data_IF_644927438459
#
_entry.id   IF_644927438459
#
_cell.length_a   1.000
_cell.length_b   1.000
_cell.length_c   1.000
_cell.angle_alpha   90.00
_cell.angle_beta   90.00
_cell.angle_gamma   90.00
#
_symmetry.space_group_name_H-M   'P 1'
#
loop_
_entity.id
_entity.type
_entity.pdbx_description
1 polymer ?
#
# COMPACT_ATOMS: atom_id res chain seq x y z
N UNK A 1 -7.27 3.99 29.41
CA UNK A 1 -6.12 4.05 28.90
C UNK A 1 -5.77 3.16 27.97
N UNK A 2 -5.55 2.50 27.96
CA UNK A 2 -4.89 1.63 26.67
C UNK A 2 -5.65 1.56 25.30
N UNK A 3 -6.62 2.03 25.06
CA UNK A 3 -6.89 2.75 23.80
C UNK A 3 -6.64 3.74 22.94
N UNK A 4 -5.61 4.11 23.93
CA UNK A 4 -5.23 6.16 23.40
C UNK A 4 -3.90 4.93 22.74
N UNK A 5 -3.54 4.78 23.63
CA UNK A 5 -1.41 4.49 23.36
C UNK A 5 -1.33 3.47 21.90
N UNK A 6 -2.52 2.29 21.86
CA UNK A 6 -2.36 1.43 21.09
C UNK A 6 -2.70 2.14 19.40
N UNK A 7 -4.21 2.92 19.75
CA UNK A 7 -4.33 4.14 17.92
C UNK A 7 -3.07 4.50 17.93
N UNK A 8 -2.07 4.99 18.81
CA UNK A 8 -1.37 6.35 18.60
C UNK A 8 -0.56 5.17 17.79
N UNK A 9 0.46 3.74 18.39
CA UNK A 9 1.36 3.16 17.79
C UNK A 9 0.22 2.31 16.20
N UNK A 10 -0.78 2.11 16.35
CA UNK A 10 -0.88 2.07 15.10
C UNK A 10 -0.79 3.19 13.82
N UNK A 11 -1.36 4.21 14.56
CA UNK A 11 -1.24 5.90 13.46
C UNK A 11 0.62 5.78 13.48
N UNK A 12 1.26 5.56 14.18
CA UNK A 12 2.81 5.53 13.94
C UNK A 12 3.22 4.44 12.67
N UNK A 13 3.10 3.48 13.03
CA UNK A 13 3.54 2.28 11.98
C UNK A 13 2.87 2.49 11.12
N UNK A 14 1.60 2.95 10.53
CA UNK A 14 0.61 3.38 9.46
C UNK A 14 1.51 4.66 8.52
N UNK A 15 1.89 6.08 9.21
CA UNK A 15 2.84 6.65 9.24
C UNK A 15 4.55 6.57 8.82
N UNK A 16 4.76 5.31 9.28
CA UNK A 16 6.47 4.56 8.87
C UNK A 16 6.63 4.16 7.11
N UNK A 17 5.39 4.30 6.62
CA UNK A 17 4.94 3.28 5.50
C UNK A 17 4.39 4.27 4.21
N UNK A 18 4.15 5.56 4.74
CA UNK A 18 3.60 6.18 3.69
C UNK A 18 4.36 7.19 3.61
N UNK A 19 4.00 8.53 2.50
CA UNK A 19 4.66 9.71 2.39
C UNK A 19 3.80 11.01 3.44
N UNK A 20 5.00 11.49 4.18
CA UNK A 20 4.61 12.91 4.94
C UNK A 20 3.16 13.27 4.43
N UNK A 21 2.99 13.64 3.45
CA UNK A 21 1.53 14.05 2.72
C UNK A 21 0.22 13.22 2.86
N UNK A 22 0.77 11.98 3.31
CA UNK A 22 -0.38 11.40 3.62
C UNK A 22 -0.70 10.56 5.10
N UNK A 23 0.70 11.23 6.03
CA UNK A 23 0.64 10.90 7.47
C UNK A 23 -0.78 11.18 8.01
N UNK A 24 -1.20 10.63 8.92
CA UNK A 24 -2.34 10.56 9.79
C UNK A 24 -1.53 11.46 10.82
N UNK A 25 -2.42 12.36 11.84
CA UNK A 25 -2.15 13.31 12.79
C UNK A 25 -1.98 12.42 14.23
N UNK A 26 -1.35 12.40 14.87
CA UNK A 26 -1.64 12.28 16.51
C UNK A 26 -3.30 12.29 16.92
N UNK A 27 -4.16 11.29 17.53
CA UNK A 27 -4.86 11.24 18.03
C UNK A 27 -5.05 12.28 19.47
N UNK A 28 -6.38 13.55 19.20
CA UNK A 28 -6.93 14.14 20.32
C UNK A 28 -7.16 13.26 21.44
N UNK A 29 -7.75 14.14 22.46
CA UNK A 29 -7.89 13.40 23.91
C UNK A 29 -9.62 13.03 23.44
N UNK A 30 -10.03 12.94 22.81
CA UNK A 30 -11.30 12.20 22.23
C UNK A 30 -10.95 10.97 21.16
N UNK A 31 -9.34 10.38 20.82
CA UNK A 31 -9.16 9.76 20.29
C UNK A 31 -9.46 10.07 18.56
N UNK A 32 -9.75 11.20 18.63
CA UNK A 32 -10.05 11.57 16.87
C UNK A 32 -8.66 12.14 16.63
N UNK A 33 -8.65 11.67 15.07
CA UNK A 33 -7.29 12.13 14.70
C UNK A 33 -7.63 12.56 12.61
N UNK A 34 -6.98 13.07 11.72
CA UNK A 34 -6.71 13.66 11.11
C UNK A 34 -6.33 12.91 9.59
N UNK A 35 -6.62 12.63 8.38
CA UNK A 35 -5.63 11.86 7.27
C UNK A 35 -6.52 13.20 6.04
N UNK A 36 -5.04 12.99 5.34
CA UNK A 36 -5.20 13.04 3.74
C UNK A 36 -6.04 12.17 3.49
N UNK A 37 -6.42 11.80 2.45
CA UNK A 37 -7.35 10.37 1.82
C UNK A 37 -7.88 10.98 0.08
N UNK A 38 -7.18 9.43 -0.28
CA UNK A 38 -7.26 9.59 -2.01
C UNK A 38 -8.55 8.73 -2.66
N UNK A 39 -9.25 9.86 -3.39
CA UNK A 39 -10.32 9.14 -4.03
C UNK A 39 -10.64 9.63 -5.63
N UNK A 40 -11.06 8.71 -6.16
CA UNK A 40 -11.21 8.56 -7.46
C UNK A 40 -12.75 8.66 -8.01
N UNK A 41 -13.02 9.06 -9.07
CA UNK A 41 -14.31 9.14 -9.75
C UNK A 41 -14.09 9.50 -10.88
N UNK A 42 -15.69 8.16 -11.30
CA UNK A 42 -15.31 8.43 -12.80
C UNK A 42 -16.64 8.39 -13.43
N UNK A 43 -16.49 9.47 -14.10
CA UNK A 43 -17.41 9.96 -15.10
C UNK A 43 -17.69 9.25 -16.31
N UNK A 44 -19.16 9.38 -17.23
CA UNK A 44 -19.58 8.45 -18.17
C UNK A 44 -18.96 9.16 -19.22
N UNK A 45 -17.78 8.11 -20.04
CA UNK A 45 -16.98 8.84 -21.23
C UNK A 45 -15.65 9.00 -20.74
N UNK A 46 -15.46 9.62 -19.13
CA UNK A 46 -14.14 10.57 -18.96
C UNK A 46 -13.15 9.36 -18.57
N UNK A 47 -12.17 10.03 -18.40
CA UNK A 47 -11.03 9.03 -17.73
C UNK A 47 -11.26 9.28 -15.89
N UNK A 48 -10.58 8.15 -14.90
CA UNK A 48 -10.79 8.54 -13.69
C UNK A 48 -10.09 9.74 -13.31
N UNK A 49 -10.82 10.79 -12.52
CA UNK A 49 -10.30 11.69 -11.97
C UNK A 49 -10.29 11.71 -10.72
N UNK A 50 -8.90 11.59 -9.69
CA UNK A 50 -8.42 11.78 -8.49
C UNK A 50 -8.32 13.13 -7.33
N UNK A 51 -9.02 13.12 -6.57
CA UNK A 51 -9.07 14.70 -5.35
C UNK A 51 -8.04 13.52 -4.27
N UNK A 52 -7.42 14.48 -3.56
CA UNK A 52 -6.94 14.12 -2.20
C UNK A 52 -7.68 15.33 -0.78
N UNK A 53 -8.60 14.66 -0.18
CA UNK A 53 -9.26 15.47 0.91
C UNK A 53 -8.77 15.27 1.94
N UNK A 54 -9.08 16.51 3.07
CA UNK A 54 -8.36 16.37 4.71
C UNK A 54 -10.16 15.35 5.31
N UNK A 55 -9.82 14.62 5.72
CA UNK A 55 -10.69 13.84 6.32
C UNK A 55 -10.45 13.23 7.68
N UNK A 56 -11.55 13.10 8.56
CA UNK A 56 -11.26 13.11 10.04
C UNK A 56 -12.10 12.33 10.24
N UNK A 57 -11.34 11.25 11.70
CA UNK A 57 -11.63 9.73 11.90
C UNK A 57 -13.18 9.69 12.50
N UNK A 58 -14.10 10.71 12.59
CA UNK A 58 -15.19 10.35 12.74
C UNK A 58 -16.32 10.96 11.64
N UNK A 59 -15.80 11.54 10.91
CA UNK A 59 -16.82 11.58 9.19
C UNK A 59 -17.18 10.35 8.60
N UNK A 60 -18.45 11.02 8.35
CA UNK A 60 -19.11 9.49 7.87
C UNK A 60 -18.78 9.34 6.22
N UNK A 61 -19.06 8.33 5.74
CA UNK A 61 -19.23 8.37 4.55
C UNK A 61 -19.86 9.64 3.64
N UNK A 62 -21.47 9.70 4.42
CA UNK A 62 -22.11 10.78 3.49
C UNK A 62 -21.45 11.91 3.74
N UNK A 63 -20.68 12.30 5.16
CA UNK A 63 -20.15 13.57 4.98
C UNK A 63 -18.68 13.79 4.03
N UNK A 64 -18.31 12.76 3.79
CA UNK A 64 -17.25 12.48 2.67
C UNK A 64 -17.59 12.84 0.93
N UNK A 65 -18.82 12.01 0.65
CA UNK A 65 -19.41 11.71 -0.29
C UNK A 65 -19.90 13.59 -0.80
N UNK A 66 -20.76 14.11 0.41
CA UNK A 66 -20.95 15.78 0.15
C UNK A 66 -19.72 16.34 -0.02
N UNK A 67 -18.53 16.79 0.47
CA UNK A 67 -17.39 17.01 0.07
C UNK A 67 -17.10 17.02 -1.08
N UNK A 68 -17.23 15.95 -1.67
CA UNK A 68 -16.11 14.95 -2.86
C UNK A 68 -16.95 15.47 -3.70
N UNK A 69 -18.44 15.52 -3.76
CA UNK A 69 -19.39 16.36 -4.69
C UNK A 69 -18.93 17.53 -5.08
N UNK A 70 -18.69 18.74 -4.01
CA UNK A 70 -18.16 19.66 -4.46
C UNK A 70 -16.70 20.26 -4.85
N UNK A 71 -15.61 19.06 -4.67
CA UNK A 71 -14.76 19.01 -5.26
C UNK A 71 -14.46 18.58 -6.74
N UNK A 72 -15.23 16.97 -7.64
CA UNK A 72 -15.39 16.67 -8.32
C UNK A 72 -16.56 17.20 -9.36
N UNK A 73 -17.11 17.89 -9.06
CA UNK A 73 -18.45 18.42 -9.52
C UNK A 73 -19.11 19.88 -8.92
N UNK A 74 -18.74 21.10 -8.85
CA UNK A 74 -19.07 22.18 -8.01
C UNK A 74 -20.58 22.83 -8.88
N UNK A 75 -20.37 22.13 -9.93
CA UNK A 75 -21.49 23.07 -11.47
C UNK A 75 -22.96 21.97 -10.74
N UNK A 76 -22.73 20.85 -10.66
CA UNK A 76 -23.75 19.68 -10.06
C UNK A 76 -25.00 20.38 -9.43
N UNK A 77 -24.57 21.08 -8.26
CA UNK A 77 -25.10 21.16 -7.16
C UNK A 77 -26.83 21.83 -7.34
N UNK A 78 -26.69 22.60 -8.96
CA UNK A 78 -28.35 23.31 -9.09
C UNK A 78 -28.80 21.92 -10.04
N UNK A 79 -28.32 20.82 -10.30
CA UNK A 79 -29.22 19.82 -11.06
C UNK A 79 -29.28 18.53 -10.01
N UNK A 80 -30.54 17.85 -9.75
CA UNK A 80 -30.96 16.96 -9.00
C UNK A 80 -29.65 16.44 -7.80
N UNK A 81 -29.20 16.13 -7.08
CA UNK A 81 -27.80 15.61 -6.29
C UNK A 81 -27.65 13.86 -6.91
N UNK A 82 -26.90 13.80 -7.43
CA UNK A 82 -26.90 12.39 -8.41
C UNK A 82 -26.57 11.85 -6.96
N UNK A 83 -27.54 10.45 -6.32
CA UNK A 83 -27.14 9.40 -5.94
C UNK A 83 -26.04 8.94 -5.88
N UNK A 84 -24.94 9.53 -5.48
CA UNK A 84 -23.44 8.85 -4.98
C UNK A 84 -23.36 7.99 -3.66
N UNK A 85 -22.67 7.09 -4.24
CA UNK A 85 -21.87 6.04 -3.43
C UNK A 85 -20.18 5.84 -3.55
N UNK A 86 -20.28 5.22 -2.53
CA UNK A 86 -18.66 5.35 -2.42
C UNK A 86 -18.53 3.85 -1.77
N UNK A 87 -17.61 3.53 -2.69
CA UNK A 87 -17.04 2.02 -2.82
C UNK A 87 -15.17 1.91 -2.60
N UNK A 88 -14.93 0.95 -1.94
CA UNK A 88 -13.50 0.34 -1.81
C UNK A 88 -13.21 -0.77 -3.06
N UNK A 89 -12.32 -0.31 -3.83
CA UNK A 89 -11.57 -0.79 -4.71
C UNK A 89 -10.61 -1.84 -4.79
N UNK A 90 -10.70 -3.56 -4.47
CA UNK A 90 -8.76 -3.81 -4.27
C UNK A 90 -8.21 -4.32 -5.44
N UNK A 91 -7.25 -4.35 -5.47
CA UNK A 91 -6.34 -4.90 -6.56
C UNK A 91 -6.99 -6.06 -7.36
N UNK A 92 -7.47 -6.80 -6.54
CA UNK A 92 -8.25 -8.02 -7.02
C UNK A 92 -9.26 -8.14 -7.67
N UNK A 93 -9.59 -6.75 -8.08
CA UNK A 93 -10.94 -6.25 -9.06
C UNK A 93 -12.19 -6.72 -7.63
N UNK A 94 -11.86 -6.83 -6.34
CA UNK A 94 -13.06 -7.12 -5.52
C UNK A 94 -13.60 -5.40 -5.31
N UNK A 95 -14.69 -5.13 -5.49
CA UNK A 95 -15.79 -3.61 -4.95
C UNK A 95 -16.50 -3.90 -3.80
N UNK A 96 -16.19 -3.10 -2.84
CA UNK A 96 -17.36 -3.08 -1.88
C UNK A 96 -17.98 -1.57 -1.71
N UNK A 97 -19.39 -1.94 -1.42
CA UNK A 97 -19.59 -0.63 -1.02
C UNK A 97 -19.85 -0.20 0.19
N UNK A 98 -19.87 0.99 0.86
CA UNK A 98 -19.88 1.67 2.20
C UNK A 98 -20.84 1.71 2.63
N UNK A 99 -21.52 2.02 3.80
CA UNK A 99 -22.48 2.01 4.42
C UNK A 99 -22.41 3.52 5.02
N UNK A 100 -23.59 4.35 4.62
CA UNK A 100 -23.45 5.88 4.82
C UNK A 100 -22.62 6.05 6.39
N UNK A 101 -22.96 5.37 7.18
CA UNK A 101 -22.46 5.41 8.71
C UNK A 101 -21.12 5.08 8.88
N UNK A 102 -20.48 4.39 7.69
CA UNK A 102 -19.31 4.09 7.47
C UNK A 102 -18.33 5.17 8.08
N UNK A 103 -16.57 5.08 8.49
CA UNK A 103 -15.75 6.11 9.00
C UNK A 103 -15.00 5.54 7.72
N UNK A 104 -15.07 6.22 6.59
CA UNK A 104 -13.60 6.34 5.41
C UNK A 104 -12.25 6.24 6.29
N UNK A 105 -11.72 6.98 6.96
CA UNK A 105 -10.41 7.08 7.66
C UNK A 105 -9.93 5.95 8.62
N UNK A 106 -11.47 5.79 8.91
CA UNK A 106 -11.08 3.98 9.96
C UNK A 106 -11.13 2.86 9.01
N UNK A 107 -11.71 3.13 7.74
CA UNK A 107 -11.77 1.41 6.59
C UNK A 107 -10.50 1.83 6.55
N UNK A 108 -9.74 3.16 5.66
CA UNK A 108 -8.26 3.17 5.38
C UNK A 108 -7.46 2.69 6.41
N UNK A 109 -7.45 3.39 7.64
CA UNK A 109 -6.38 2.97 8.59
C UNK A 109 -6.67 1.48 8.59
N UNK A 110 -7.61 0.82 8.65
CA UNK A 110 -7.76 -0.98 8.63
C UNK A 110 -6.70 -1.60 7.91
N UNK A 111 -6.79 -1.28 6.84
CA UNK A 111 -6.12 -2.41 5.82
C UNK A 111 -4.64 -2.60 6.09
N UNK A 112 -3.77 -2.18 6.78
CA UNK A 112 -2.35 -2.75 7.44
C UNK A 112 -2.98 -4.13 8.47
N UNK A 113 -3.81 -4.37 8.36
CA UNK A 113 -4.34 -5.58 9.26
C UNK A 113 -4.11 -6.73 8.32
N UNK A 114 -4.78 -6.22 7.25
CA UNK A 114 -4.94 -7.78 6.55
C UNK A 114 -4.31 -7.43 4.56
N UNK A 115 -3.25 -6.86 5.06
CA UNK A 115 -2.43 -6.70 4.17
C UNK A 115 -2.62 -6.21 2.60
N UNK A 116 -4.03 -5.30 2.65
CA UNK A 116 -5.30 -5.60 1.83
C UNK A 116 -5.09 -4.20 1.56
N UNK A 117 -4.16 -3.56 0.79
CA UNK A 117 -4.03 -2.11 -0.13
C UNK A 117 -5.95 -1.94 -0.99
N UNK A 118 -6.02 -0.92 -0.46
CA UNK A 118 -7.71 -0.76 -1.51
C UNK A 118 -7.88 0.62 -1.70
N UNK A 119 -8.95 1.77 -2.79
CA UNK A 119 -8.65 2.48 -3.36
C UNK A 119 -10.46 3.54 -3.34
N UNK A 120 -10.70 4.10 -2.81
CA UNK A 120 -11.99 4.93 -2.51
C UNK A 120 -12.55 5.40 -4.05
N UNK A 121 -13.63 4.81 -4.29
CA UNK A 121 -13.94 4.98 -5.50
C UNK A 121 -15.61 5.67 -5.54
N UNK A 122 -15.61 6.74 -6.18
CA UNK A 122 -17.19 7.63 -5.96
C UNK A 122 -17.89 7.09 -6.92
N UNK A 123 -19.05 6.65 -7.16
CA UNK A 123 -20.20 6.33 -7.96
C UNK A 123 -21.06 6.96 -7.84
N UNK A 124 -21.85 7.06 -9.47
CA UNK A 124 -23.42 7.51 -9.36
C UNK A 124 -24.47 6.09 -9.36
N UNK A 125 -24.90 5.76 -8.46
CA UNK A 125 -26.15 4.81 -8.34
C UNK A 125 -27.72 5.10 -9.21
N UNK A 126 -27.72 6.45 -9.33
CA UNK A 126 -29.01 6.36 -10.27
C UNK A 126 -28.75 6.10 -11.94
N UNK A 127 -27.04 5.86 -12.17
CA UNK A 127 -26.66 5.48 -13.65
C UNK A 127 -26.73 3.85 -13.57
N UNK A 128 -27.53 3.04 -14.29
CA UNK A 128 -27.30 2.03 -14.75
C UNK A 128 -26.36 2.04 -15.03
N UNK A 129 -25.32 0.93 -15.40
CA UNK A 129 -24.28 0.56 -16.19
C UNK A 129 -24.99 0.54 -17.68
N UNK A 130 -24.85 1.21 -18.49
CA UNK A 130 -25.56 0.73 -19.73
C UNK A 130 -23.74 0.27 -20.34
N UNK A 131 -23.94 -0.92 -20.35
CA UNK A 131 -22.71 -1.54 -21.45
C UNK A 131 -22.19 -0.98 -22.87
N UNK A 132 -21.40 -0.51 -22.57
CA UNK A 132 -20.92 0.02 -23.98
C UNK A 132 -20.63 -0.62 -24.86
N UNK A 133 -21.77 -0.91 -25.96
CA UNK A 133 -21.91 -1.50 -27.01
C UNK A 133 -22.68 -0.71 -28.09
N UNK A 134 -22.55 0.76 -27.69
CA UNK A 134 -23.23 1.61 -28.69
C UNK A 134 -22.54 2.95 -28.35
N UNK A 135 -20.95 3.23 -29.27
CA UNK A 135 -20.97 4.58 -29.43
C UNK A 135 -19.36 4.18 -30.45
N UNK A 136 -19.32 3.38 -31.35
CA UNK A 136 -18.31 3.80 -32.39
C UNK A 136 -18.81 4.64 -33.23
N UNK A 137 -18.10 6.05 -33.29
CA UNK A 137 -18.54 6.86 -34.81
C UNK A 137 -19.46 8.40 -34.20
N UNK A 138 -18.83 8.96 -33.39
CA UNK A 138 -18.34 10.40 -33.98
C UNK A 138 -17.41 11.49 -33.63
N UNK A 139 -16.82 11.94 -34.04
CA UNK A 139 -16.21 12.41 -34.64
C UNK A 139 -15.19 13.58 -33.93
N UNK A 140 -14.72 13.47 -32.80
CA UNK A 140 -13.60 14.52 -32.12
C UNK A 140 -12.13 14.65 -32.35
N UNK A 141 -12.30 16.28 -32.58
CA UNK A 141 -11.33 16.70 -33.06
C UNK A 141 -9.85 15.92 -32.62
N UNK A 142 -9.48 14.26 -33.55
CA UNK A 142 -7.80 14.41 -33.29
C UNK A 142 -6.92 15.00 -33.61
N UNK A 143 -5.97 15.78 -32.95
CA UNK A 143 -4.62 16.34 -33.39
C UNK A 143 -3.94 15.24 -33.48
N UNK A 144 -2.86 15.34 -35.17
CA UNK A 144 -2.65 14.22 -35.20
C UNK A 144 -1.36 14.04 -33.81
N UNK A 145 -1.23 12.43 -33.87
CA UNK A 145 -0.35 11.65 -32.85
C UNK A 145 1.05 11.99 -33.46
N UNK A 146 2.13 12.30 -32.44
CA UNK A 146 3.58 12.47 -32.90
C UNK A 146 4.33 10.91 -33.10
N UNK A 147 5.14 10.57 -33.71
CA UNK A 147 5.86 9.42 -34.13
C UNK A 147 5.77 8.03 -33.38
N UNK A 148 6.38 9.21 -31.63
CA UNK A 148 6.50 8.59 -30.84
C UNK A 148 5.34 7.69 -30.23
N UNK A 149 3.97 8.06 -30.47
CA UNK A 149 2.45 8.04 -29.43
C UNK A 149 2.21 6.85 -30.59
N UNK A 150 2.48 7.11 -32.04
CA UNK A 150 1.99 6.29 -32.85
C UNK A 150 2.48 4.61 -32.69
N UNK A 151 3.64 4.82 -32.35
CA UNK A 151 4.25 3.17 -31.84
C UNK A 151 4.11 2.88 -30.64
N UNK A 152 3.70 3.19 -29.49
CA UNK A 152 2.95 3.09 -28.42
C UNK A 152 1.87 2.49 -28.88
N UNK A 153 1.15 3.15 -29.43
CA UNK A 153 -0.60 2.59 -29.83
C UNK A 153 -0.56 1.48 -30.66
N UNK A 154 0.37 1.18 -31.66
CA UNK A 154 0.89 0.11 -32.31
C UNK A 154 1.02 -1.07 -31.32
N UNK A 155 1.89 -0.99 -30.04
CA UNK A 155 2.65 -1.85 -29.24
C UNK A 155 1.28 -2.26 -27.70
N UNK A 156 0.38 -1.11 -28.09
CA UNK A 156 -0.70 -1.24 -27.02
C UNK A 156 -1.79 -2.17 -27.91
N UNK A 157 -2.58 -1.87 -29.12
CA UNK A 157 -3.23 -2.68 -29.70
C UNK A 157 -2.64 -4.14 -30.33
N UNK A 158 -1.60 -4.38 -29.81
CA UNK A 158 -0.85 -5.91 -30.07
C UNK A 158 -0.97 -6.48 -29.02
N UNK A 159 -0.94 -6.20 -27.68
CA UNK A 159 -0.93 -6.41 -26.39
C UNK A 159 -2.72 -7.13 -26.13
N UNK A 160 -3.83 -5.83 -26.18
CA UNK A 160 -5.40 -5.62 -26.17
C UNK A 160 -5.90 -7.25 -26.93
N UNK A 161 -5.23 -7.70 -27.75
CA UNK A 161 -5.49 -8.58 -28.66
C UNK A 161 -5.14 -9.92 -28.20
N UNK A 162 -4.29 -10.05 -27.14
CA UNK A 162 -4.28 -11.17 -26.76
C UNK A 162 -4.68 -11.48 -25.27
N UNK A 163 -5.36 -10.48 -24.82
CA UNK A 163 -6.14 -10.67 -23.55
C UNK A 163 -7.94 -10.58 -23.43
N UNK A 164 -8.59 -11.06 -24.47
CA UNK A 164 -9.95 -11.08 -24.61
C UNK A 164 -10.45 -12.44 -23.75
N UNK A 165 -10.84 -12.47 -22.97
CA UNK A 165 -11.31 -13.71 -21.98
C UNK A 165 -12.28 -12.61 -20.63
N UNK A 166 -13.61 -12.62 -20.72
CA UNK A 166 -14.33 -12.34 -19.51
C UNK A 166 -13.81 -10.96 -18.55
N UNK A 167 -15.16 -10.66 -18.24
CA UNK A 167 -16.07 -9.48 -17.32
C UNK A 167 -15.36 -8.41 -17.72
N UNK A 168 -16.61 -7.52 -17.64
CA UNK A 168 -16.88 -6.13 -17.86
C UNK A 168 -16.53 -5.00 -16.65
N UNK A 169 -16.67 -5.25 -15.27
CA UNK A 169 -16.53 -4.76 -14.31
C UNK A 169 -14.96 -4.43 -14.00
N UNK A 170 -13.78 -5.96 -14.32
CA UNK A 170 -12.53 -5.76 -13.87
C UNK A 170 -11.68 -4.05 -15.02
N UNK A 171 -12.69 -3.29 -15.36
CA UNK A 171 -11.67 -2.33 -16.16
C UNK A 171 -11.36 -1.16 -15.35
N UNK A 172 -12.76 -0.83 -14.58
CA UNK A 172 -12.24 0.59 -13.76
C UNK A 172 -11.10 0.08 -12.29
N UNK A 173 -11.30 -1.02 -12.12
CA UNK A 173 -10.27 -1.52 -10.76
C UNK A 173 -8.79 -1.83 -11.74
N UNK A 174 -8.48 -2.16 -13.00
CA UNK A 174 -7.61 -1.80 -13.71
C UNK A 174 -6.92 -0.80 -14.12
N UNK A 175 -8.05 0.20 -14.37
CA UNK A 175 -7.20 1.91 -14.80
C UNK A 175 -7.37 2.38 -13.47
N UNK A 176 -7.89 2.14 -12.33
CA UNK A 176 -7.17 2.65 -11.20
C UNK A 176 -6.21 2.51 -10.89
N UNK A 177 -5.35 0.85 -10.87
CA UNK A 177 -4.02 0.40 -10.73
C UNK A 177 -2.89 0.99 -11.36
N UNK A 178 -3.49 1.76 -13.06
CA UNK A 178 -2.84 1.01 -14.13
C UNK A 178 -2.59 2.46 -14.41
N UNK A 179 -3.82 3.71 -14.92
CA UNK A 179 -3.27 5.06 -15.57
C UNK A 179 -2.81 6.12 -14.42
N UNK A 180 -1.80 6.88 -15.20
CA UNK A 180 -1.57 8.18 -14.67
C UNK A 180 -2.43 8.86 -14.72
N UNK A 181 -2.17 9.94 -13.81
CA UNK A 181 -3.39 11.75 -13.42
C UNK A 181 -2.96 12.47 -15.06
N UNK A 182 -4.16 13.40 -15.28
CA UNK A 182 -3.78 14.52 -16.64
C UNK A 182 -3.57 14.99 -16.74
N UNK A 183 -2.85 15.71 -16.02
CA UNK A 183 -2.31 17.46 -15.61
C UNK A 183 -0.66 17.06 -16.46
N UNK A 184 -0.41 17.85 -16.92
CA UNK A 184 0.87 17.91 -17.96
C UNK A 184 1.60 18.58 -16.77
N UNK A 185 0.85 19.26 -15.67
CA UNK A 185 2.37 19.91 -14.42
C UNK A 185 2.39 18.51 -13.64
N UNK A 186 1.82 17.83 -13.63
CA UNK A 186 1.92 16.64 -12.99
C UNK A 186 2.12 15.41 -13.69
N UNK A 187 2.68 15.43 -15.15
CA UNK A 187 2.81 14.14 -16.00
C UNK A 187 4.67 13.98 -15.70
N UNK A 188 5.08 14.91 -15.19
CA UNK A 188 6.46 14.84 -14.83
C UNK A 188 6.63 14.22 -13.17
N UNK A 189 5.43 14.46 -12.73
CA UNK A 189 6.27 13.14 -10.95
C UNK A 189 5.86 12.21 -11.10
N UNK A 190 6.20 11.18 -11.28
CA UNK A 190 5.86 9.91 -10.98
C UNK A 190 5.18 9.28 -9.88
N UNK A 191 4.13 8.77 -10.21
CA UNK A 191 2.91 8.26 -9.18
C UNK A 191 3.86 7.80 -7.74
N UNK A 192 3.36 8.85 -6.59
CA UNK A 192 3.92 8.35 -5.34
C UNK A 192 4.23 6.92 -4.61
N UNK A 193 3.18 6.59 -5.34
CA UNK A 193 3.10 5.13 -4.68
C UNK A 193 3.81 4.28 -5.53
N UNK A 194 3.82 4.04 -6.72
CA UNK A 194 4.64 3.54 -7.56
C UNK A 194 5.55 3.41 -7.50
N UNK A 195 6.15 4.60 -7.38
CA UNK A 195 7.62 4.70 -6.84
C UNK A 195 8.21 4.52 -5.41
N UNK A 196 7.92 4.51 -4.82
CA UNK A 196 7.48 3.88 -3.27
C UNK A 196 7.93 2.76 -3.39
N UNK A 197 6.81 1.69 -4.09
CA UNK A 197 6.70 0.39 -4.47
C UNK A 197 8.08 -0.34 -4.96
N UNK A 198 8.36 0.69 -6.43
CA UNK A 198 9.52 0.17 -6.81
C UNK A 198 10.72 0.60 -5.55
N UNK A 199 11.00 1.15 -4.90
CA UNK A 199 11.97 1.97 -3.96
C UNK A 199 12.09 0.70 -3.06
N UNK A 200 11.08 0.27 -2.37
CA UNK A 200 11.13 -0.62 -1.89
C UNK A 200 11.49 -2.37 -2.59
N UNK A 201 10.87 -2.64 -3.91
CA UNK A 201 11.22 -3.45 -4.43
C UNK A 201 13.31 -3.21 -4.88
N UNK A 202 13.28 -1.90 -5.34
CA UNK A 202 14.94 -2.23 -5.56
C UNK A 202 15.80 -2.17 -4.24
N UNK A 203 15.75 -2.19 -2.90
CA UNK A 203 15.89 -2.24 -1.92
C UNK A 203 15.76 -3.80 -1.89
N UNK A 204 14.99 -4.52 -1.74
CA UNK A 204 14.49 -6.15 -1.98
C UNK A 204 15.67 -6.24 -2.38
N UNK A 205 15.78 -6.35 -4.06
CA UNK A 205 16.29 -6.97 -5.30
C UNK A 205 18.07 -6.93 -4.63
N UNK A 206 18.23 -5.14 -4.29
CA UNK A 206 20.12 -5.20 -4.27
C UNK A 206 20.08 -5.79 -2.66
N UNK A 207 19.73 -6.43 -1.84
CA UNK A 207 19.65 -6.94 -0.43
C UNK A 207 19.64 -8.59 -0.92
N UNK A 208 18.48 -9.33 -2.23
CA UNK A 208 18.76 -10.38 -2.50
C UNK A 208 20.20 -10.55 -3.66
N UNK A 209 20.19 -9.79 -4.33
CA UNK A 209 21.88 -9.65 -5.16
C UNK A 209 23.01 -9.42 -3.68
N UNK A 210 22.74 -8.91 -2.57
CA UNK A 210 24.15 -9.52 -1.97
C UNK A 210 24.21 -10.68 -1.77
N UNK A 211 23.04 -11.60 -1.74
CA UNK A 211 23.10 -12.94 -0.89
C UNK A 211 23.78 -14.14 -2.45
N UNK A 212 24.08 -13.56 -3.52
CA UNK A 212 24.27 -14.20 -4.72
C UNK A 212 26.49 -14.18 -4.53
N UNK A 213 26.21 -15.39 -4.10
CA UNK A 213 27.75 -15.24 -4.24
C UNK A 213 28.64 -15.21 -5.01
N UNK A 214 29.75 -14.77 -5.38
CA UNK A 214 30.68 -14.67 -6.40
C UNK A 214 30.89 -15.68 -7.85
N UNK A 215 30.56 -17.15 -6.62
CA UNK A 215 30.80 -18.23 -7.72
C UNK A 215 29.37 -19.01 -8.35
N UNK A 216 28.30 -18.08 -7.97
CA UNK A 216 26.67 -18.47 -8.70
C UNK A 216 26.33 -19.33 -8.31
N UNK A 217 26.49 -19.63 -6.92
CA UNK A 217 25.98 -21.33 -6.27
C UNK A 217 24.97 -20.39 -5.78
N UNK A 218 24.06 -21.59 -5.10
CA UNK A 218 22.51 -21.51 -4.47
C UNK A 218 22.65 -20.39 -3.29
N UNK A 219 21.45 -20.17 -2.90
CA UNK A 219 21.62 -18.95 -2.17
C UNK A 219 21.91 -18.73 -0.90
N UNK A 220 22.82 -18.08 -0.51
CA UNK A 220 23.84 -17.51 1.22
C UNK A 220 23.18 -16.86 1.80
N UNK A 221 21.87 -16.61 1.74
CA UNK A 221 20.62 -15.91 2.37
C UNK A 221 19.22 -16.72 2.29
N UNK A 222 18.35 -15.95 3.37
CA UNK A 222 16.99 -16.56 3.99
C UNK A 222 16.57 -15.73 4.86
N UNK A 223 15.49 -16.33 5.16
CA UNK A 223 14.37 -15.12 5.90
C UNK A 223 14.17 -15.94 7.54
N UNK A 224 14.60 -15.03 8.36
CA UNK A 224 14.59 -15.34 9.69
C UNK A 224 13.67 -14.57 10.79
N UNK A 225 12.70 -15.24 11.40
CA UNK A 225 11.88 -14.74 12.31
C UNK A 225 12.49 -14.59 13.88
N UNK A 226 12.52 -13.53 14.23
CA UNK A 226 13.27 -13.00 15.76
C UNK A 226 12.38 -12.51 16.20
N UNK A 227 11.91 -13.59 17.68
CA UNK A 227 10.70 -12.89 18.40
C UNK A 227 11.24 -11.70 19.02
N UNK A 228 10.78 -10.63 19.60
CA UNK A 228 11.24 -9.42 20.15
C UNK A 228 10.04 -8.82 21.11
N UNK A 229 8.91 -9.51 21.87
CA UNK A 229 7.82 -9.61 22.85
C UNK A 229 7.97 -8.51 23.83
N UNK A 230 9.99 -8.77 24.38
CA UNK A 230 10.61 -8.03 24.88
C UNK A 230 10.85 -6.58 24.40
N UNK A 231 10.90 -5.87 23.06
CA UNK A 231 10.99 -5.12 22.69
C UNK A 231 9.48 -4.32 22.67
N UNK A 232 8.63 -5.06 21.82
CA UNK A 232 7.05 -4.55 21.57
C UNK A 232 6.23 -5.46 22.29
N UNK A 233 4.84 -5.60 22.47
CA UNK A 233 4.00 -6.71 22.88
C UNK A 233 3.24 -6.65 22.12
N UNK A 234 2.74 -5.88 21.32
CA UNK A 234 1.91 -5.44 20.28
C UNK A 234 2.56 -6.40 19.14
N UNK A 235 3.61 -6.72 18.65
CA UNK A 235 4.05 -6.75 17.49
C UNK A 235 5.71 -8.32 18.06
N UNK A 236 5.09 -9.02 18.42
CA UNK A 236 6.11 -10.25 19.61
C UNK A 236 7.42 -10.50 17.94
N UNK A 237 6.81 -10.54 16.85
CA UNK A 237 8.26 -10.93 15.80
C UNK A 237 8.43 -9.77 15.39
N UNK A 238 9.19 -9.76 14.28
CA UNK A 238 9.71 -9.41 13.30
C UNK A 238 10.58 -10.01 12.07
N UNK A 239 10.01 -10.47 10.84
CA UNK A 239 11.16 -11.31 10.30
C UNK A 239 11.79 -10.10 9.18
N UNK A 240 13.25 -11.03 9.49
CA UNK A 240 14.25 -9.96 8.44
C UNK A 240 14.81 -10.95 7.50
N UNK A 241 15.12 -10.44 6.39
CA UNK A 241 15.96 -11.48 5.25
C UNK A 241 17.27 -11.10 5.48
N UNK A 242 18.17 -12.30 5.64
CA UNK A 242 19.63 -11.97 6.51
C UNK A 242 20.51 -12.76 5.43
N UNK A 243 21.79 -12.63 5.60
CA UNK A 243 22.95 -13.60 4.82
C UNK A 243 23.42 -14.52 5.90
N UNK A 244 23.45 -15.57 5.55
CA UNK A 244 24.75 -16.46 6.42
C UNK A 244 25.48 -16.36 7.10
N UNK A 245 25.97 -14.75 6.59
CA UNK A 245 26.94 -14.37 7.14
C UNK A 245 27.00 -13.17 8.00
N UNK A 246 25.77 -12.86 8.12
CA UNK A 246 24.96 -11.53 8.91
C UNK A 246 25.31 -11.96 10.32
N UNK A 247 26.40 -11.13 11.20
CA UNK A 247 26.37 -11.55 12.47
C UNK A 247 25.55 -11.12 13.84
N UNK A 248 25.62 -11.84 14.75
CA UNK A 248 23.99 -11.45 15.54
C UNK A 248 24.13 -10.14 16.23
N UNK A 249 25.56 -9.10 16.14
CA UNK A 249 25.10 -7.50 16.50
C UNK A 249 24.85 -6.99 15.45
N UNK A 250 24.78 -7.19 13.69
CA UNK A 250 24.51 -6.32 13.00
C UNK A 250 22.82 -6.88 12.80
N UNK A 251 22.13 -8.27 13.24
CA UNK A 251 21.12 -8.58 13.22
C UNK A 251 19.92 -7.81 14.34
N UNK A 252 20.58 -7.70 15.85
CA UNK A 252 20.21 -6.73 16.43
C UNK A 252 19.93 -5.67 16.35
N UNK A 253 21.02 -4.67 15.70
CA UNK A 253 20.82 -3.57 14.97
C UNK A 253 19.81 -3.13 14.07
N UNK A 254 19.58 -4.29 12.89
CA UNK A 254 18.06 -3.94 12.01
C UNK A 254 16.97 -4.61 12.80
N UNK A 255 16.97 -5.55 13.71
CA UNK A 255 15.96 -5.42 14.59
C UNK A 255 15.32 -4.00 15.57
N UNK A 256 16.11 -3.49 15.97
CA UNK A 256 16.13 -2.41 16.57
C UNK A 256 15.57 -1.08 15.86
N UNK A 257 16.28 -1.49 14.89
CA UNK A 257 15.72 -0.13 13.67
C UNK A 257 14.48 -0.42 12.88
N UNK A 258 14.10 -2.13 13.26
CA UNK A 258 12.64 -2.35 12.44
C UNK A 258 11.56 -1.91 13.95
N UNK A 259 12.17 -2.03 14.51
CA UNK A 259 10.96 -1.88 16.10
C UNK A 259 11.03 0.10 16.25
N UNK A 260 11.29 0.47 15.61
CA UNK A 260 11.93 2.00 15.55
C UNK A 260 12.81 2.45 16.62
N UNK A 261 13.52 1.73 17.01
CA UNK A 261 14.47 2.23 18.31
C UNK A 261 16.10 2.01 17.97
N UNK A 262 16.04 2.81 16.79
CA UNK A 262 17.41 3.27 15.85
C UNK A 262 17.94 4.18 16.68
N UNK A 263 17.75 5.12 17.50
CA UNK A 263 18.58 5.81 18.96
C UNK A 263 18.82 4.84 20.24
N UNK A 264 18.74 3.98 20.08
CA UNK A 264 19.16 3.18 21.69
C UNK A 264 20.35 2.59 21.48
N UNK A 265 21.21 2.15 22.18
CA UNK A 265 22.28 1.60 21.89
C UNK A 265 22.65 -0.18 21.66
N UNK A 266 23.00 -0.50 20.69
CA UNK A 266 22.48 -2.06 20.43
C UNK A 266 23.36 -2.80 21.13
N UNK A 267 24.25 -2.90 21.84
CA UNK A 267 25.30 -2.78 22.91
C UNK A 267 24.17 -3.42 24.33
N UNK A 268 23.18 -2.74 24.79
CA UNK A 268 22.47 -2.70 25.59
C UNK A 268 21.76 -4.91 25.55
N UNK A 269 21.27 -5.23 23.86
CA UNK A 269 20.71 -5.76 23.79
C UNK A 269 21.50 -7.34 22.83
N UNK A 270 20.61 -8.77 23.09
CA UNK A 270 21.69 -9.47 22.04
C UNK A 270 20.34 -10.33 21.70
N UNK A 271 21.19 -11.46 21.09
CA UNK A 271 19.91 -12.58 20.47
C UNK A 271 19.86 -13.28 21.44
N UNK A 272 18.89 -14.41 21.52
CA UNK A 272 18.79 -15.33 22.06
C UNK A 272 18.37 -16.95 21.33
N UNK A 273 19.25 -17.55 21.32
CA UNK A 273 18.58 -19.18 21.07
C UNK A 273 17.68 -19.89 22.02
N UNK A 274 16.57 -19.82 21.88
CA UNK A 274 15.42 -20.69 22.35
C UNK A 274 15.69 -22.47 21.36
N UNK A 275 16.68 -23.14 22.50
CA UNK A 275 16.58 -25.08 22.02
C UNK A 275 14.96 -25.95 21.96
N UNK A 276 14.53 -26.69 21.97
CA UNK A 276 13.79 -27.28 21.93
C UNK A 276 13.07 -28.28 23.10
N UNK A 277 14.35 -28.67 23.76
CA UNK A 277 14.39 -28.65 25.13
C UNK A 277 14.19 -27.51 26.42
N UNK A 278 13.92 -26.16 25.63
CA UNK A 278 13.71 -25.45 26.53
C UNK A 278 15.10 -24.68 27.11
N UNK A 279 16.28 -24.81 26.59
CA UNK A 279 17.39 -24.00 26.76
C UNK A 279 17.73 -23.23 26.09
N UNK A 280 17.99 -21.44 26.55
CA UNK A 280 18.73 -20.85 26.36
C UNK A 280 19.69 -20.43 26.30
N UNK A 281 20.57 -19.87 25.15
CA UNK A 281 21.89 -19.65 24.89
C UNK A 281 21.88 -18.22 23.98
N UNK A 282 22.58 -17.42 24.47
CA UNK A 282 22.95 -16.23 24.28
C UNK A 282 24.00 -16.27 23.31
N UNK A 283 23.63 -15.41 22.10
CA UNK A 283 24.61 -15.31 20.37
C UNK A 283 25.65 -14.52 21.24
N UNK A 284 26.74 -14.62 20.93
CA UNK A 284 28.29 -13.62 20.90
C UNK A 284 27.91 -12.53 19.50
N UNK A 285 28.31 -12.10 19.85
CA UNK A 285 28.65 -10.75 18.73
C UNK A 285 28.59 -10.84 17.09
N UNK A 286 29.74 -12.07 17.03
CA UNK A 286 30.35 -12.52 15.57
C UNK A 286 29.53 -13.60 15.06
N UNK A 287 28.88 -14.17 15.95
CA UNK A 287 28.07 -15.55 15.18
C UNK A 287 27.00 -15.20 14.80
N UNK A 288 26.63 -16.08 13.80
CA UNK A 288 25.75 -15.69 12.41
C UNK A 288 23.95 -16.60 12.50
N UNK A 289 23.36 -16.07 13.00
CA UNK A 289 21.64 -16.19 13.39
C UNK A 289 21.51 -17.56 12.80
N UNK A 290 21.28 -17.06 10.89
CA UNK A 290 20.69 -17.47 10.00
C UNK A 290 21.71 -18.83 9.92
N UNK A 291 22.88 -18.75 10.16
CA UNK A 291 23.61 -20.15 9.35
C UNK A 291 23.89 -20.81 10.58
N UNK A 292 23.63 -20.72 12.19
CA UNK A 292 23.40 -21.18 13.00
C UNK A 292 22.19 -21.70 12.54
N UNK A 293 20.82 -21.35 12.34
CA UNK A 293 19.43 -22.06 11.80
C UNK A 293 19.34 -22.86 10.72
N UNK A 294 20.31 -22.46 9.89
CA UNK A 294 20.20 -23.67 8.41
C UNK A 294 20.99 -24.76 9.14
N UNK A 295 21.86 -24.87 9.87
CA UNK A 295 23.16 -25.70 9.94
C UNK A 295 22.36 -26.65 11.53
N UNK A 296 21.40 -25.92 12.01
CA UNK A 296 20.49 -27.05 13.20
C UNK A 296 19.75 -28.13 12.60
N UNK A 297 20.29 -29.89 12.91
CA UNK A 297 19.73 -30.42 12.81
C UNK A 297 18.27 -30.35 13.08
N UNK A 298 17.60 -30.13 12.20
CA UNK A 298 15.63 -30.12 11.99
C UNK A 298 15.51 -31.45 12.83
N UNK A 299 15.05 -31.82 13.82
CA UNK A 299 14.12 -32.30 14.60
C UNK A 299 12.97 -33.55 13.77
N UNK A 300 13.21 -34.36 12.58
CA UNK A 300 12.50 -34.70 12.19
C UNK A 300 11.10 -35.27 13.25
#
# INVERSE_FOLDING_TARGET
MLDRETLRSVIQQWNTVRLDIFALSEPNENLEFHGVMRFYFQDEGQKVATKCIRVASDATVSDVIETLIEKFRPDMRMLSLPNYALYVVHANGEERKLNPDEKPLLVQLNWHNDDREGRFLLKNCAQKTNTLDSITDQPSFKRKLSKREKKEQKKKEKLSKLGSGGGNENHVAEKLYTELPETSFTRSISNPEAVMRRRRQQKLEKKLQQFRSRDGGPDTGGTLKIYGESLCRDVPYKTLLLSIRDCAQAVVREMLAKYGMDKVDPLHYCLVQVNSDGSEYILDDDECPLSILMNHPTSR
#
